data_IF_895199925238
#
_entry.id   IF_895199925238
#
_cell.length_a   1.000
_cell.length_b   1.000
_cell.length_c   1.000
_cell.angle_alpha   90.00
_cell.angle_beta   90.00
_cell.angle_gamma   90.00
#
_symmetry.space_group_name_H-M   'P 1'
#
loop_
_entity.id
_entity.type
_entity.pdbx_description
1 polymer ?
#
# COMPACT_ATOMS: atom_id res chain seq x y z
N UNK A 1 -2.12 -50.04 -27.20
CA UNK A 1 -2.33 -50.92 -28.07
C UNK A 1 -1.39 -51.05 -29.14
N UNK A 2 -1.11 -52.37 -29.25
CA UNK A 2 0.10 -52.02 -30.91
C UNK A 2 -0.73 -52.27 -31.84
N UNK A 3 -0.13 -51.28 -33.32
CA UNK A 3 -0.80 -51.10 -34.09
C UNK A 3 -1.49 -52.32 -35.49
N UNK A 4 -0.86 -54.01 -34.66
CA UNK A 4 -1.16 -54.86 -35.54
C UNK A 4 -2.19 -55.18 -35.00
N UNK A 5 -2.93 -54.90 -33.51
CA UNK A 5 -3.75 -55.52 -32.63
C UNK A 5 -5.13 -55.15 -32.82
N UNK A 6 -4.75 -53.54 -33.06
CA UNK A 6 -5.96 -52.57 -33.60
C UNK A 6 -6.02 -53.06 -35.29
N UNK A 7 -5.61 -53.88 -35.78
CA UNK A 7 -6.11 -54.17 -37.51
C UNK A 7 -6.63 -55.71 -36.90
N UNK A 8 -6.55 -56.49 -35.88
CA UNK A 8 -6.81 -57.79 -36.00
C UNK A 8 -8.27 -57.74 -34.95
N UNK A 9 -8.51 -56.09 -34.42
CA UNK A 9 -10.05 -56.16 -33.76
C UNK A 9 -11.10 -55.38 -34.84
N UNK A 10 -10.30 -54.77 -36.01
CA UNK A 10 -11.35 -53.91 -36.51
C UNK A 10 -11.33 -55.25 -37.84
N UNK A 11 -11.23 -56.29 -37.59
CA UNK A 11 -11.29 -57.37 -39.03
C UNK A 11 -12.36 -58.16 -38.23
N UNK A 12 -12.54 -58.77 -36.57
CA UNK A 12 -13.37 -59.05 -35.77
C UNK A 12 -14.41 -58.29 -35.79
N UNK A 13 -14.73 -57.21 -35.90
CA UNK A 13 -16.01 -56.79 -36.26
C UNK A 13 -15.91 -55.87 -34.82
N UNK A 14 -14.87 -55.78 -34.07
CA UNK A 14 -15.01 -55.02 -32.71
C UNK A 14 -15.37 -53.65 -32.88
N UNK A 15 -15.99 -52.52 -32.63
CA UNK A 15 -15.56 -51.19 -32.67
C UNK A 15 -14.52 -50.58 -31.56
N UNK A 16 -13.60 -50.43 -32.07
CA UNK A 16 -12.47 -50.02 -30.89
C UNK A 16 -12.94 -48.50 -31.06
N UNK A 17 -13.60 -48.16 -30.04
CA UNK A 17 -13.60 -46.57 -29.35
C UNK A 17 -12.19 -45.91 -29.52
N UNK A 18 -11.91 -45.23 -30.42
CA UNK A 18 -10.94 -43.81 -30.30
C UNK A 18 -11.11 -43.47 -28.80
N UNK A 19 -9.87 -43.32 -28.06
CA UNK A 19 -9.50 -42.69 -27.35
C UNK A 19 -9.71 -40.97 -27.11
N UNK A 20 -10.44 -40.56 -26.99
CA UNK A 20 -10.26 -38.71 -26.88
C UNK A 20 -8.68 -37.96 -27.17
N UNK A 21 -8.64 -38.00 -28.44
CA UNK A 21 -7.15 -37.05 -28.07
C UNK A 21 -7.01 -35.78 -28.34
N UNK A 22 -6.67 -35.21 -27.09
CA UNK A 22 -6.46 -33.70 -27.13
C UNK A 22 -5.54 -33.20 -28.09
N UNK A 23 -5.93 -32.78 -29.38
CA UNK A 23 -5.22 -32.30 -29.89
C UNK A 23 -5.17 -30.68 -29.49
N UNK A 24 -4.20 -30.23 -28.41
CA UNK A 24 -3.82 -28.86 -28.35
C UNK A 24 -2.87 -28.32 -29.11
N UNK A 25 -3.00 -27.08 -29.60
CA UNK A 25 -1.70 -26.72 -30.69
C UNK A 25 -1.44 -25.79 -29.72
N UNK A 26 0.33 -25.61 -30.22
CA UNK A 26 1.37 -25.75 -29.60
C UNK A 26 1.08 -23.90 -29.41
N UNK A 27 0.31 -23.06 -30.32
CA UNK A 27 -0.17 -21.97 -30.15
C UNK A 27 -1.07 -21.86 -28.88
N UNK A 28 -2.02 -23.06 -28.45
CA UNK A 28 -3.13 -23.02 -27.22
C UNK A 28 -1.84 -22.97 -25.97
N UNK A 29 -0.44 -23.90 -26.25
CA UNK A 29 0.18 -23.55 -25.11
C UNK A 29 1.20 -22.27 -24.84
N UNK A 30 1.70 -21.21 -25.81
CA UNK A 30 2.17 -20.82 -25.94
C UNK A 30 1.49 -19.37 -25.38
N UNK A 31 0.24 -19.49 -25.86
CA UNK A 31 -0.97 -18.59 -25.40
C UNK A 31 -1.13 -18.45 -23.96
N UNK A 32 -0.94 -19.94 -23.20
CA UNK A 32 -1.21 -20.29 -21.45
C UNK A 32 0.00 -19.48 -20.86
N UNK A 33 1.33 -19.98 -21.57
CA UNK A 33 2.57 -19.38 -20.83
C UNK A 33 2.56 -18.11 -21.06
N UNK A 34 2.21 -17.97 -22.22
CA UNK A 34 2.03 -15.59 -22.07
C UNK A 34 1.34 -15.10 -20.79
N UNK A 35 -0.11 -15.74 -20.75
CA UNK A 35 -0.70 -15.57 -20.19
C UNK A 35 -0.45 -15.57 -18.22
N UNK A 36 0.10 -16.95 -17.92
CA UNK A 36 0.41 -17.29 -17.27
C UNK A 36 1.77 -16.27 -16.38
N UNK A 37 3.06 -16.09 -17.40
CA UNK A 37 3.65 -14.99 -17.11
C UNK A 37 3.46 -13.83 -16.84
N UNK A 38 2.61 -12.85 -17.64
CA UNK A 38 1.43 -11.80 -17.60
C UNK A 38 0.91 -12.15 -16.19
N UNK A 39 0.63 -12.86 -15.46
CA UNK A 39 -0.18 -12.66 -14.38
C UNK A 39 0.96 -13.05 -13.04
N UNK A 40 1.42 -13.84 -13.30
CA UNK A 40 3.17 -13.93 -12.23
C UNK A 40 3.73 -12.53 -11.89
N UNK A 41 3.83 -12.05 -13.03
CA UNK A 41 4.50 -10.52 -12.95
C UNK A 41 3.37 -9.53 -12.63
N UNK A 42 2.33 -9.52 -13.17
CA UNK A 42 1.47 -8.77 -11.84
C UNK A 42 1.25 -9.01 -10.96
N UNK A 43 0.74 -10.20 -9.72
CA UNK A 43 0.93 -10.90 -8.97
C UNK A 43 2.37 -10.44 -8.31
N UNK A 44 3.48 -10.13 -8.57
CA UNK A 44 4.84 -9.89 -8.20
C UNK A 44 4.81 -8.68 -8.02
N UNK A 45 4.32 -7.44 -9.21
CA UNK A 45 4.37 -6.24 -8.92
C UNK A 45 3.32 -5.68 -7.45
N UNK A 46 2.08 -6.92 -7.39
CA UNK A 46 1.16 -6.48 -6.23
C UNK A 46 1.60 -6.55 -5.26
N UNK A 47 2.57 -7.54 -4.79
CA UNK A 47 3.16 -8.47 -3.60
C UNK A 47 4.23 -7.22 -3.32
N UNK A 48 5.06 -6.50 -4.79
CA UNK A 48 6.20 -5.63 -4.29
C UNK A 48 5.12 -4.35 -3.60
N UNK A 49 4.36 -4.30 -4.58
CA UNK A 49 3.81 -2.84 -3.80
C UNK A 49 2.63 -2.63 -2.87
N UNK A 50 1.95 -3.92 -2.06
CA UNK A 50 1.97 -4.72 -0.74
C UNK A 50 2.75 -4.43 0.04
N UNK A 51 4.13 -4.61 -0.01
CA UNK A 51 5.50 -4.96 0.61
C UNK A 51 5.74 -3.22 0.97
N UNK A 52 5.67 -2.75 -0.15
CA UNK A 52 6.45 -1.10 -0.34
C UNK A 52 5.41 -0.38 0.37
N UNK A 53 4.31 -0.51 0.67
CA UNK A 53 2.68 0.11 1.20
C UNK A 53 2.66 -0.21 3.08
N UNK A 54 2.94 -1.54 3.13
CA UNK A 54 3.30 -1.74 4.61
C UNK A 54 5.01 -1.19 5.12
N UNK A 55 5.98 -0.81 4.99
CA UNK A 55 7.06 -0.32 5.16
C UNK A 55 6.46 1.16 4.71
N UNK A 56 5.54 1.50 4.79
CA UNK A 56 5.14 2.55 4.39
C UNK A 56 4.09 2.81 5.96
N UNK A 57 3.43 2.13 6.10
CA UNK A 57 2.75 1.98 6.97
C UNK A 57 3.47 1.86 8.71
N UNK A 58 4.24 1.16 8.77
CA UNK A 58 4.96 1.09 9.87
C UNK A 58 6.58 2.28 10.17
N UNK A 59 7.04 2.99 9.28
CA UNK A 59 7.31 3.94 8.97
C UNK A 59 6.95 4.91 9.53
N UNK A 60 5.19 5.11 9.13
CA UNK A 60 4.28 6.20 9.77
C UNK A 60 4.33 6.12 11.13
N UNK A 61 3.94 4.73 11.76
CA UNK A 61 3.78 5.49 13.37
C UNK A 61 4.71 5.73 14.27
N UNK A 62 6.35 5.48 13.72
CA UNK A 62 7.54 5.33 14.38
C UNK A 62 7.75 6.68 14.06
N UNK A 63 7.52 7.53 13.04
CA UNK A 63 7.72 8.80 12.26
C UNK A 63 7.00 9.44 12.91
N UNK A 64 5.56 9.38 13.21
CA UNK A 64 4.32 9.91 14.50
C UNK A 64 4.86 10.39 15.51
N UNK A 65 5.64 9.43 16.64
CA UNK A 65 6.05 9.82 17.89
C UNK A 65 6.72 10.36 17.50
N UNK A 66 8.22 10.47 16.34
CA UNK A 66 9.14 11.02 16.80
C UNK A 66 8.90 12.85 16.28
N UNK A 67 7.98 12.96 15.97
CA UNK A 67 7.24 14.26 15.31
C UNK A 67 6.39 14.52 16.45
N UNK A 68 5.84 13.66 16.95
CA UNK A 68 5.09 14.19 18.88
C UNK A 68 6.15 14.75 19.73
N UNK A 69 7.64 13.84 19.34
CA UNK A 69 8.34 13.94 20.70
C UNK A 69 8.88 15.42 20.08
N UNK A 70 9.01 16.09 19.20
CA UNK A 70 9.62 17.31 18.70
C UNK A 70 8.75 18.53 18.80
N UNK A 71 7.09 17.97 18.74
CA UNK A 71 6.13 19.07 19.14
C UNK A 71 6.83 19.35 21.06
N UNK A 72 6.25 18.15 21.51
CA UNK A 72 6.49 18.46 22.82
C UNK A 72 7.64 18.77 23.69
N UNK A 73 8.86 18.80 22.81
CA UNK A 73 10.06 19.08 23.45
C UNK A 73 10.33 20.74 23.10
N UNK A 74 9.88 21.46 21.79
CA UNK A 74 9.52 22.32 21.44
C UNK A 74 8.87 23.40 22.77
N UNK A 75 7.73 22.71 23.02
CA UNK A 75 6.73 23.54 23.83
C UNK A 75 7.45 23.45 25.27
N UNK A 76 8.55 22.42 25.24
CA UNK A 76 8.97 22.50 26.83
C UNK A 76 9.77 23.55 27.00
N UNK A 77 11.08 23.33 25.76
CA UNK A 77 11.86 24.48 25.55
C UNK A 77 11.64 25.62 25.57
N UNK A 78 10.71 26.35 24.70
CA UNK A 78 10.38 27.62 24.59
C UNK A 78 9.12 28.29 24.95
N UNK A 79 8.38 27.30 25.52
CA UNK A 79 7.16 27.43 26.23
C UNK A 79 6.98 27.27 27.77
N UNK A 80 7.59 26.48 28.36
CA UNK A 80 8.22 26.39 29.74
C UNK A 80 7.18 25.48 29.86
N UNK A 81 6.83 24.26 29.18
CA UNK A 81 5.92 23.40 29.80
C UNK A 81 6.51 22.14 30.16
N UNK A 82 5.94 22.24 31.94
CA UNK A 82 6.26 21.23 32.54
C UNK A 82 5.50 19.95 32.66
N UNK A 83 5.75 18.62 32.65
CA UNK A 83 5.89 17.18 32.86
C UNK A 83 3.59 17.17 32.60
N UNK A 84 3.04 17.93 33.79
CA UNK A 84 1.05 17.89 33.51
C UNK A 84 0.68 18.73 32.37
N UNK A 85 1.54 19.40 31.70
CA UNK A 85 1.06 20.94 30.71
C UNK A 85 1.32 19.55 29.69
N UNK A 86 2.46 19.24 29.21
CA UNK A 86 2.93 18.45 27.89
C UNK A 86 1.60 17.03 28.06
N UNK A 87 1.33 16.49 28.91
CA UNK A 87 0.74 15.31 29.04
C UNK A 87 -0.80 15.53 28.95
N UNK A 88 -1.23 17.25 29.46
CA UNK A 88 -2.55 17.29 28.88
C UNK A 88 -2.23 17.95 27.51
N UNK A 89 -1.63 18.55 26.75
CA UNK A 89 -1.21 19.23 25.29
C UNK A 89 -1.78 18.01 24.65
N UNK A 90 -0.88 16.58 24.89
CA UNK A 90 -1.04 15.63 24.30
C UNK A 90 -2.28 14.78 24.36
N UNK A 91 -2.56 15.11 24.97
CA UNK A 91 -4.07 14.07 24.94
C UNK A 91 -4.74 15.12 24.66
N UNK A 92 -4.69 16.36 23.90
CA UNK A 92 -6.20 17.29 23.51
C UNK A 92 -5.39 17.04 22.53
N UNK A 93 -4.24 17.05 21.89
CA UNK A 93 -4.13 17.12 20.21
C UNK A 93 -4.35 15.13 19.92
N UNK A 94 -4.08 14.52 20.92
CA UNK A 94 -4.45 13.24 20.01
C UNK A 94 -5.76 13.16 19.88
N UNK A 95 -6.80 13.49 21.07
CA UNK A 95 -8.12 13.41 20.69
C UNK A 95 -8.78 14.29 19.60
N UNK A 96 -8.47 15.23 19.03
CA UNK A 96 -8.82 16.14 17.68
C UNK A 96 -7.96 15.81 16.79
N UNK A 97 -7.05 14.72 16.71
CA UNK A 97 -6.45 14.10 15.64
C UNK A 97 -7.23 12.87 15.39
N UNK A 98 -7.63 11.78 16.18
CA UNK A 98 -8.46 11.21 16.19
C UNK A 98 -10.11 11.45 15.48
N UNK A 99 -10.20 12.41 16.11
CA UNK A 99 -11.43 12.95 15.65
C UNK A 99 -11.97 13.63 14.32
N UNK A 100 -10.57 14.11 13.96
CA UNK A 100 -10.44 14.26 12.50
C UNK A 100 -10.83 13.33 11.45
N UNK A 101 -9.86 12.51 12.21
CA UNK A 101 -10.13 11.70 11.18
C UNK A 101 -11.28 10.61 10.76
N UNK A 102 -12.26 10.91 12.30
CA UNK A 102 -13.17 10.09 11.67
C UNK A 102 -14.67 10.57 11.56
N UNK A 103 -13.86 11.97 11.47
CA UNK A 103 -15.33 13.00 10.69
C UNK A 103 -15.34 13.44 9.45
N UNK A 104 -13.73 13.32 9.15
CA UNK A 104 -13.77 14.12 7.78
C UNK A 104 -13.87 12.74 6.54
N UNK A 105 -13.28 11.92 6.89
CA UNK A 105 -13.34 10.24 5.71
C UNK A 105 -12.30 10.62 4.68
N UNK A 106 -11.43 11.19 5.11
CA UNK A 106 -10.77 12.11 3.77
C UNK A 106 -9.08 10.78 3.48
N UNK A 107 -8.66 10.36 2.37
CA UNK A 107 -7.85 9.17 2.02
C UNK A 107 -6.63 10.11 2.58
N UNK A 108 -6.54 11.23 2.91
CA UNK A 108 -5.57 12.13 3.16
C UNK A 108 -4.98 11.84 4.60
N UNK A 109 -3.68 11.95 5.20
CA UNK A 109 -3.14 11.66 6.42
C UNK A 109 -3.09 12.49 7.46
N UNK A 110 -3.60 13.97 7.25
CA UNK A 110 -3.86 15.06 8.11
C UNK A 110 -4.36 15.75 7.48
N UNK A 111 -5.86 15.44 8.03
CA UNK A 111 -6.87 16.74 7.75
C UNK A 111 -6.47 17.88 8.38
N UNK A 112 -5.99 18.22 9.70
CA UNK A 112 -5.25 19.43 10.22
C UNK A 112 -4.99 20.62 9.62
N UNK A 113 -3.97 20.15 8.62
CA UNK A 113 -3.58 21.21 7.38
C UNK A 113 -4.21 22.03 6.93
N UNK A 114 -5.19 21.48 6.56
CA UNK A 114 -6.58 22.13 5.71
C UNK A 114 -7.51 22.57 6.05
N UNK A 115 -7.25 22.72 7.69
CA UNK A 115 -8.68 23.40 8.89
C UNK A 115 -7.54 24.65 9.72
N UNK A 116 -6.44 24.21 9.79
CA UNK A 116 -5.21 25.39 9.96
C UNK A 116 -5.71 26.50 8.72
N UNK A 117 -5.40 25.92 8.02
CA UNK A 117 -5.74 27.02 6.24
C UNK A 117 -7.31 27.75 6.30
N UNK A 118 -8.26 27.13 6.22
CA UNK A 118 -9.58 27.50 6.35
C UNK A 118 -9.82 28.34 7.34
N UNK A 119 -9.26 27.64 8.99
CA UNK A 119 -10.33 28.28 10.21
C UNK A 119 -9.08 29.62 10.31
N UNK A 120 -7.62 29.58 10.62
CA UNK A 120 -7.01 30.68 11.38
C UNK A 120 -6.38 30.80 9.86
N UNK A 121 -6.15 30.70 8.67
CA UNK A 121 -5.23 30.97 7.75
C UNK A 121 -4.04 31.31 8.02
N UNK A 122 -4.07 29.85 8.15
CA UNK A 122 -2.12 29.39 8.53
C UNK A 122 -1.92 28.06 7.87
N UNK A 123 -0.61 28.81 6.89
CA UNK A 123 -0.86 27.85 5.44
C UNK A 123 0.75 27.06 5.87
N UNK A 124 0.58 25.92 6.90
CA UNK A 124 1.98 25.05 7.51
C UNK A 124 3.02 24.85 6.19
N UNK A 125 2.44 24.06 5.03
CA UNK A 125 3.17 24.33 4.00
C UNK A 125 4.09 25.60 3.13
N UNK A 126 3.34 26.82 3.30
CA UNK A 126 4.40 27.84 3.09
C UNK A 126 5.07 28.27 3.87
N UNK A 127 4.66 28.45 5.06
CA UNK A 127 5.66 28.63 6.64
C UNK A 127 6.96 27.61 6.85
N UNK A 128 6.50 26.42 6.44
CA UNK A 128 8.03 25.42 6.19
C UNK A 128 8.48 25.41 5.04
N UNK A 129 8.32 26.69 4.12
CA UNK A 129 9.21 26.93 2.73
C UNK A 129 10.14 28.08 3.13
N UNK A 130 9.39 28.92 3.43
CA UNK A 130 10.05 30.25 3.86
C UNK A 130 10.81 29.97 5.26
N UNK A 131 10.53 29.26 6.33
CA UNK A 131 11.28 28.98 7.39
C UNK A 131 12.58 28.03 6.82
N UNK A 132 12.39 26.84 6.14
CA UNK A 132 13.49 26.37 5.62
C UNK A 132 14.64 27.03 4.87
N UNK A 133 13.73 27.68 4.15
CA UNK A 133 14.89 28.97 3.43
C UNK A 133 16.24 30.40 3.95
N UNK A 134 14.92 30.13 5.22
CA UNK A 134 15.46 31.32 6.39
C UNK A 134 16.89 30.51 7.51
N UNK A 135 16.64 29.09 7.41
CA UNK A 135 17.58 28.36 8.28
C UNK A 135 18.78 27.75 7.66
N UNK A 136 18.53 27.89 6.16
CA UNK A 136 19.87 27.17 5.33
C UNK A 136 20.45 28.44 4.70
N UNK A 137 20.17 29.76 5.05
CA UNK A 137 21.23 30.83 4.89
C UNK A 137 21.92 31.47 6.09
N UNK A 138 21.62 30.74 7.32
CA UNK A 138 22.71 31.19 8.40
C UNK A 138 23.56 29.85 8.86
#
# INVERSE_FOLDING_TARGET
>A
MNRAERRRQKKAGIKVQKEPTLNLKVSDFDNMVSHAEKSAKERATAAAIHEIDQQILEHDEAYSLDIDAMVLWTLHVYLGFGKKRLERFYRDMLKEHIHMREVYEMDDTYPERYKLKELCNVDVEALNNEFKEVIHNV
#
